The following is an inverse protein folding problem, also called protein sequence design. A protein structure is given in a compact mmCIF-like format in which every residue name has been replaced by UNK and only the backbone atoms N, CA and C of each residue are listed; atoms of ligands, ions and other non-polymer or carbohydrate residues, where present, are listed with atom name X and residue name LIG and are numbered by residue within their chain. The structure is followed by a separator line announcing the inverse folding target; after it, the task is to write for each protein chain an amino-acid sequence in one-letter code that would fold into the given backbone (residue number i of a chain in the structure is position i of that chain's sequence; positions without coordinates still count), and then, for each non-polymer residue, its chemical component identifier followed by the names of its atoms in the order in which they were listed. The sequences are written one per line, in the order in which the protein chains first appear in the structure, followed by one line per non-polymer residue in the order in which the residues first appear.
data_IF_747842856445
#
_entry.id   IF_747842856445
#
_cell.length_a   1.000
_cell.length_b   1.000
_cell.length_c   1.000
_cell.angle_alpha   90.00
_cell.angle_beta   90.00
_cell.angle_gamma   90.00
#
_symmetry.space_group_name_H-M   'P 1'
#
loop_
_entity.id
_entity.type
_entity.pdbx_description
1 polymer ?
#
# COMPACT_ATOMS: atom_id res chain seq x y z
N UNK A 1 55.28 4.54 10.98
CA UNK A 1 54.49 4.79 10.43
C UNK A 1 53.54 3.88 9.34
N UNK A 2 52.29 3.15 10.28
CA UNK A 2 51.75 1.83 9.12
C UNK A 2 50.57 2.23 8.87
N UNK A 3 50.35 2.73 7.55
CA UNK A 3 49.09 2.92 7.06
C UNK A 3 48.20 1.89 6.53
N UNK A 4 47.13 1.86 7.33
CA UNK A 4 46.42 0.77 6.55
C UNK A 4 44.88 1.95 6.08
N UNK A 5 44.34 1.99 5.18
CA UNK A 5 43.31 2.98 5.06
C UNK A 5 42.03 2.16 5.17
N UNK A 6 40.91 2.96 5.73
CA UNK A 6 39.49 2.52 5.63
C UNK A 6 38.96 2.47 4.23
N UNK A 7 38.56 1.12 3.88
CA UNK A 7 37.70 0.88 3.03
C UNK A 7 36.87 1.45 2.82
N UNK A 8 35.74 2.10 2.40
CA UNK A 8 34.35 2.45 2.57
C UNK A 8 33.80 1.62 1.87
N UNK A 9 32.16 1.65 2.45
CA UNK A 9 31.09 0.58 2.13
C UNK A 9 30.76 0.90 0.83
N UNK A 10 30.49 -0.30 0.00
CA UNK A 10 30.22 -0.36 -1.29
C UNK A 10 28.80 -0.56 -1.23
N UNK A 11 27.87 1.07 -0.94
CA UNK A 11 26.04 1.12 -1.14
C UNK A 11 25.70 0.53 -2.47
N UNK A 12 24.68 -0.91 -1.51
CA UNK A 12 24.02 -1.50 -2.59
C UNK A 12 23.49 -0.90 -3.48
N UNK A 13 23.33 -1.27 -4.74
CA UNK A 13 22.51 -0.96 -5.96
C UNK A 13 21.21 -1.49 -5.47
N UNK A 14 20.64 -0.72 -4.43
CA UNK A 14 18.92 -1.24 -4.55
C UNK A 14 18.68 -0.14 -5.74
N UNK A 15 18.16 -1.09 -6.66
CA UNK A 15 17.62 -0.99 -7.99
C UNK A 15 16.14 -0.89 -7.22
N UNK A 16 15.68 0.57 -7.05
CA UNK A 16 13.89 0.55 -7.21
C UNK A 16 13.17 0.04 -8.00
N UNK A 17 11.76 0.01 -7.05
CA UNK A 17 10.91 -0.87 -7.80
C UNK A 17 10.67 -0.64 -9.15
N UNK A 18 10.56 -1.74 -10.24
CA UNK A 18 10.17 -1.05 -11.96
C UNK A 18 8.65 -0.38 -11.46
N UNK A 19 8.68 0.31 -12.67
CA UNK A 19 7.28 0.72 -12.99
C UNK A 19 6.22 -0.47 -13.93
N UNK A 20 5.53 -0.92 -12.81
CA UNK A 20 5.30 -2.18 -13.90
C UNK A 20 4.10 -3.01 -13.36
N UNK A 21 3.21 -2.17 -12.16
CA UNK A 21 1.80 -2.35 -11.53
C UNK A 21 1.53 -1.19 -11.47
N UNK A 22 0.12 -0.92 -11.51
CA UNK A 22 -0.52 0.05 -11.33
C UNK A 22 -1.19 0.02 -9.58
N UNK A 23 0.09 0.64 -8.86
CA UNK A 23 -0.39 0.69 -7.14
C UNK A 23 -1.29 1.32 -6.87
N UNK A 24 -2.71 0.48 -6.68
CA UNK A 24 -3.92 1.30 -6.73
C UNK A 24 -3.28 1.54 -4.84
N UNK A 25 -4.45 2.12 -4.29
CA UNK A 25 -4.75 2.67 -2.53
C UNK A 25 -5.62 1.41 -2.25
N UNK A 26 -5.03 1.08 -1.35
CA UNK A 26 -5.89 -0.30 -0.51
C UNK A 26 -6.74 0.66 0.43
N UNK A 27 -7.85 0.23 0.28
CA UNK A 27 -8.84 0.77 1.17
C UNK A 27 -9.19 -0.34 1.88
N UNK A 28 -9.79 0.58 3.27
CA UNK A 28 -10.51 -1.05 4.43
C UNK A 28 -11.81 -0.71 4.34
N UNK A 29 -12.49 -1.33 4.26
CA UNK A 29 -14.10 -1.93 4.75
C UNK A 29 -14.21 -1.42 6.35
N UNK A 30 -15.49 -0.29 6.12
CA UNK A 30 -15.86 0.16 7.67
C UNK A 30 -16.52 -1.18 8.15
N UNK A 31 -16.94 -2.01 7.82
CA UNK A 31 -18.01 -3.28 8.37
C UNK A 31 -17.48 -3.96 8.85
N UNK A 32 -16.72 -4.76 7.55
CA UNK A 32 -15.36 -6.19 8.17
C UNK A 32 -14.43 -6.01 8.48
N UNK A 33 -13.68 -4.94 7.96
CA UNK A 33 -12.24 -4.48 7.84
C UNK A 33 -11.52 -5.68 6.73
N UNK A 34 -12.12 -5.78 5.59
CA UNK A 34 -11.59 -6.42 5.08
C UNK A 34 -10.63 -5.12 3.92
N UNK A 35 -9.10 -5.51 3.64
CA UNK A 35 -8.92 -4.50 2.58
C UNK A 35 -8.27 -5.13 0.91
N UNK A 36 -9.33 -3.33 0.54
CA UNK A 36 -9.22 -4.25 -1.11
C UNK A 36 -8.96 -2.98 -1.81
N UNK A 37 -8.61 -3.05 -2.64
CA UNK A 37 -8.28 -1.90 -3.97
C UNK A 37 -9.57 -0.84 -4.16
N UNK A 38 -8.79 0.54 -3.95
CA UNK A 38 -10.08 1.48 -4.29
C UNK A 38 -11.06 1.79 -5.12
N UNK A 39 -10.60 1.12 -6.26
CA UNK A 39 -10.97 0.58 -7.85
C UNK A 39 -12.47 -0.16 -7.33
N UNK A 40 -12.46 -1.25 -6.59
CA UNK A 40 -13.12 -1.96 -6.36
C UNK A 40 -13.96 -1.74 -5.29
N UNK A 41 -13.94 -0.63 -4.02
CA UNK A 41 -14.49 -0.19 -3.20
C UNK A 41 -15.28 0.68 -3.36
N UNK A 42 -16.70 0.36 -2.54
CA UNK A 42 -17.75 1.57 -2.96
C UNK A 42 -18.20 2.66 -1.73
N UNK A 43 -17.97 3.47 -2.07
CA UNK A 43 -17.62 4.66 -1.55
C UNK A 43 -19.51 5.10 -1.37
N UNK A 44 -20.20 5.26 0.42
CA UNK A 44 -20.91 5.86 0.43
C UNK A 44 -20.71 6.93 1.82
N UNK A 45 -21.28 7.92 1.85
CA UNK A 45 -21.69 8.86 3.04
C UNK A 45 -20.13 9.24 3.95
N UNK A 46 -18.91 8.70 2.89
CA UNK A 46 -17.67 8.84 3.49
C UNK A 46 -16.75 7.82 3.73
N UNK A 47 -17.70 6.88 3.52
CA UNK A 47 -16.72 5.48 4.33
C UNK A 47 -17.10 4.74 2.99
N UNK A 48 -15.91 3.11 3.60
CA UNK A 48 -15.64 2.91 1.97
C UNK A 48 -16.07 0.99 2.83
N UNK A 49 -16.52 0.68 2.00
CA UNK A 49 -17.38 -0.54 1.78
C UNK A 49 -16.93 -1.66 1.09
N UNK A 50 -17.00 -2.96 1.24
CA UNK A 50 -16.22 -4.29 -0.14
C UNK A 50 -17.38 -4.67 -0.91
N UNK A 51 -18.95 -4.48 -0.29
CA UNK A 51 -19.83 -4.55 -1.16
C UNK A 51 -21.37 -3.88 -0.84
N UNK A 52 -22.28 -4.30 -1.55
CA UNK A 52 -23.93 -3.58 -0.84
C UNK A 52 -24.28 -3.86 0.05
N UNK A 53 -24.30 -4.74 0.64
CA UNK A 53 -24.58 -5.70 1.65
C UNK A 53 -24.31 -4.88 3.25
N UNK A 54 -22.55 -4.80 3.52
CA UNK A 54 -22.13 -3.59 4.11
C UNK A 54 -22.02 -2.00 3.95
N UNK A 55 -22.97 -1.52 2.84
CA UNK A 55 -23.24 -0.63 2.74
C UNK A 55 -24.43 -0.45 3.30
N UNK A 56 -25.23 -1.30 2.65
CA UNK A 56 -26.49 -1.13 3.62
C UNK A 56 -26.73 -1.42 4.90
N UNK A 57 -26.03 -2.43 5.21
CA UNK A 57 -25.72 -2.63 6.83
C UNK A 57 -25.08 -1.17 7.66
N UNK A 58 -24.85 -0.43 7.08
CA UNK A 58 -24.16 0.90 8.08
C UNK A 58 -25.33 2.14 7.65
N UNK A 59 -26.41 2.12 6.39
CA UNK A 59 -26.96 2.99 5.91
C UNK A 59 -28.31 3.45 7.01
#
# INVERSE_FOLDING_TARGET
MFFLKRAARRGGDISGPKPGKDVEDMVRCHVCGVNLPRSEALMSRGEVYCCEEHRQKDQ
#
